data_IF_766114407163
#
_entry.id   IF_766114407163
#
_cell.length_a   1.000
_cell.length_b   1.000
_cell.length_c   1.000
_cell.angle_alpha   90.00
_cell.angle_beta   90.00
_cell.angle_gamma   90.00
#
_symmetry.space_group_name_H-M   'P 1'
#
loop_
_entity.id
_entity.type
_entity.pdbx_description
1 polymer ?
#
# COMPACT_ATOMS: atom_id res chain seq x y z
N UNK A 1 96.81 -23.99 -53.42
CA UNK A 1 98.67 -23.37 -52.34
C UNK A 1 97.91 -22.77 -51.23
N UNK A 2 98.57 -22.85 -50.53
CA UNK A 2 98.65 -22.36 -49.09
C UNK A 2 97.38 -21.91 -48.54
N UNK A 3 97.00 -22.82 -47.22
CA UNK A 3 96.98 -22.59 -46.03
C UNK A 3 97.05 -21.53 -44.95
N UNK A 4 96.08 -21.09 -44.03
CA UNK A 4 96.36 -21.34 -42.66
C UNK A 4 95.34 -21.75 -41.89
N UNK A 5 94.84 -22.52 -40.83
CA UNK A 5 94.00 -23.45 -40.12
C UNK A 5 94.41 -22.46 -38.77
N UNK A 6 92.75 -22.06 -38.16
CA UNK A 6 93.13 -21.15 -36.92
C UNK A 6 92.01 -22.45 -36.00
N UNK A 7 91.95 -22.62 -34.71
CA UNK A 7 91.31 -22.98 -34.35
C UNK A 7 90.39 -22.23 -33.32
N UNK A 8 89.04 -21.95 -32.51
CA UNK A 8 88.74 -21.40 -31.54
C UNK A 8 87.36 -22.40 -30.84
N UNK A 9 87.82 -23.05 -29.99
CA UNK A 9 86.75 -23.74 -28.76
C UNK A 9 85.33 -23.14 -28.16
N UNK A 10 84.55 -23.76 -28.36
CA UNK A 10 82.79 -23.14 -27.57
C UNK A 10 82.83 -23.45 -26.50
N UNK A 11 82.51 -22.32 -25.58
CA UNK A 11 82.32 -22.71 -23.88
C UNK A 11 80.72 -21.78 -24.03
N UNK A 12 79.90 -22.97 -23.63
CA UNK A 12 78.24 -22.82 -23.32
C UNK A 12 78.58 -21.96 -21.87
N UNK A 13 77.54 -20.91 -21.57
CA UNK A 13 77.41 -19.96 -20.04
C UNK A 13 75.85 -20.89 -19.97
N UNK A 14 76.22 -21.66 -18.77
CA UNK A 14 75.49 -21.64 -17.59
C UNK A 14 74.29 -19.89 -16.96
N UNK A 15 72.92 -20.36 -17.35
CA UNK A 15 72.20 -19.22 -16.57
C UNK A 15 71.94 -19.63 -15.48
N UNK A 16 72.15 -19.57 -13.79
CA UNK A 16 71.29 -19.74 -12.60
C UNK A 16 70.46 -19.15 -12.34
N UNK A 17 69.35 -19.21 -12.80
CA UNK A 17 67.89 -19.01 -12.41
C UNK A 17 67.42 -18.32 -10.94
N UNK A 18 67.96 -17.41 -10.29
CA UNK A 18 67.68 -17.34 -8.66
C UNK A 18 66.11 -16.78 -9.12
N UNK A 19 65.53 -17.48 -8.24
CA UNK A 19 63.57 -17.59 -7.44
C UNK A 19 63.86 -16.34 -7.08
N UNK A 20 63.38 -15.33 -7.11
CA UNK A 20 63.03 -14.03 -6.08
C UNK A 20 61.78 -14.67 -5.19
N UNK A 21 61.61 -14.35 -4.03
CA UNK A 21 60.90 -14.76 -3.19
C UNK A 21 59.26 -13.54 -3.48
N UNK A 22 58.92 -13.42 -3.62
CA UNK A 22 57.54 -12.16 -3.80
C UNK A 22 57.13 -12.16 -2.30
N UNK A 23 57.38 -11.36 -1.81
CA UNK A 23 56.20 -11.97 -0.07
C UNK A 23 54.68 -10.87 -1.10
N UNK A 24 54.45 -11.16 -1.14
CA UNK A 24 52.64 -10.61 -1.37
C UNK A 24 52.64 -10.06 -0.22
N UNK A 25 52.36 -8.93 0.14
CA UNK A 25 51.57 -8.15 0.99
C UNK A 25 49.87 -8.29 0.53
N UNK A 26 49.41 -9.30 1.62
CA UNK A 26 48.12 -9.35 2.15
C UNK A 26 47.45 -7.55 1.91
N UNK A 27 46.62 -7.00 1.02
CA UNK A 27 46.64 -6.15 0.89
C UNK A 27 44.62 -6.35 1.79
N UNK A 28 44.50 -5.99 3.19
CA UNK A 28 42.92 -6.56 3.75
C UNK A 28 42.25 -5.42 2.59
N UNK A 29 40.71 -6.14 2.05
CA UNK A 29 39.83 -4.92 1.71
C UNK A 29 39.78 -3.89 2.73
N UNK A 30 39.59 -3.29 1.94
CA UNK A 30 39.20 -1.90 2.67
C UNK A 30 37.69 -2.01 2.78
N UNK A 31 36.99 -2.59 3.12
CA UNK A 31 35.40 -2.07 3.26
C UNK A 31 35.41 -0.46 3.20
N UNK A 32 35.28 -0.38 2.10
CA UNK A 32 34.32 1.25 1.90
C UNK A 32 33.06 1.07 3.53
N UNK A 33 32.95 2.04 4.09
CA UNK A 33 31.93 2.08 4.82
C UNK A 33 30.86 2.70 3.96
N UNK A 34 29.35 1.72 3.96
CA UNK A 34 28.00 1.70 3.36
C UNK A 34 27.88 3.55 3.12
N UNK A 35 27.26 3.88 2.31
CA UNK A 35 26.80 5.19 1.86
C UNK A 35 26.40 5.43 2.40
N UNK A 36 26.17 6.83 3.20
CA UNK A 36 25.14 7.65 4.07
C UNK A 36 23.58 7.86 3.53
N UNK A 37 22.50 7.37 4.04
CA UNK A 37 21.19 7.59 3.60
C UNK A 37 21.13 8.90 3.15
N UNK A 38 19.94 9.18 2.49
CA UNK A 38 19.85 10.48 2.31
C UNK A 38 18.13 10.89 2.75
N UNK A 39 17.68 11.34 3.20
CA UNK A 39 16.38 12.31 3.37
C UNK A 39 15.32 12.49 2.20
N UNK A 40 14.90 11.47 1.17
CA UNK A 40 14.15 12.02 0.05
C UNK A 40 12.78 12.30 0.14
N UNK A 41 12.41 12.64 1.46
CA UNK A 41 10.68 13.50 1.88
C UNK A 41 11.08 14.99 1.81
N UNK A 42 12.43 15.28 2.11
CA UNK A 42 12.17 16.84 2.70
C UNK A 42 11.42 17.63 1.11
N UNK A 43 11.08 19.08 1.08
CA UNK A 43 10.67 19.74 1.00
C UNK A 43 11.96 20.13 -0.08
N UNK A 44 12.93 21.07 0.39
CA UNK A 44 13.89 21.20 0.08
C UNK A 44 14.39 20.08 -1.54
N UNK A 45 13.97 18.83 -1.06
CA UNK A 45 14.78 17.89 -1.83
C UNK A 45 13.88 17.45 -3.21
N UNK A 46 12.56 18.80 -3.45
CA UNK A 46 11.87 18.13 -4.18
C UNK A 46 10.46 17.09 -4.29
N UNK A 47 10.27 16.87 -2.68
CA UNK A 47 9.17 16.20 -2.25
C UNK A 47 8.18 16.94 -2.38
N UNK A 48 6.61 16.12 -2.21
CA UNK A 48 5.05 16.86 -1.71
C UNK A 48 4.68 16.02 -1.53
N UNK A 49 3.82 16.75 -0.21
CA UNK A 49 2.95 16.24 0.69
C UNK A 49 1.60 16.69 0.05
N UNK A 50 0.59 15.51 0.40
CA UNK A 50 -0.81 15.68 0.21
C UNK A 50 -1.49 14.87 1.39
N UNK A 51 -2.55 15.67 1.95
CA UNK A 51 -3.37 14.78 2.65
C UNK A 51 -5.02 14.55 1.99
N UNK A 52 -5.65 13.19 2.54
CA UNK A 52 -7.23 12.85 2.33
C UNK A 52 -8.01 14.59 3.39
N UNK A 53 -7.60 15.05 3.98
CA UNK A 53 -8.06 16.07 4.99
C UNK A 53 -7.13 16.73 5.76
N UNK A 54 -6.93 17.76 6.57
CA UNK A 54 -6.25 18.37 7.33
C UNK A 54 -7.34 19.63 8.07
N UNK A 55 -6.67 19.48 9.99
CA UNK A 55 -6.93 20.93 10.18
C UNK A 55 -6.74 22.14 9.59
N UNK A 56 -7.31 23.20 10.02
CA UNK A 56 -6.95 24.52 9.85
C UNK A 56 -5.39 24.78 9.84
N UNK A 57 -4.55 25.49 9.51
CA UNK A 57 -3.19 26.05 9.44
C UNK A 57 -2.38 24.69 9.88
N UNK A 58 -2.50 23.52 9.45
CA UNK A 58 -1.84 22.37 9.76
C UNK A 58 -2.23 21.37 9.07
N UNK A 59 -1.14 22.12 7.79
CA UNK A 59 -0.94 21.31 6.34
C UNK A 59 -0.12 20.32 6.02
N UNK A 60 -0.46 19.97 4.99
CA UNK A 60 0.06 18.24 4.78
C UNK A 60 1.91 18.63 4.40
N UNK A 61 2.32 20.03 4.04
CA UNK A 61 3.74 20.10 3.70
C UNK A 61 4.45 20.32 4.48
N UNK A 62 4.16 20.51 5.84
CA UNK A 62 4.76 20.66 7.71
C UNK A 62 5.03 19.41 7.50
N UNK A 63 4.79 17.90 7.34
CA UNK A 63 5.23 16.70 7.51
C UNK A 63 6.71 16.30 6.90
N UNK A 64 7.02 17.64 5.76
CA UNK A 64 8.30 17.23 5.15
C UNK A 64 9.02 18.72 5.05
N UNK A 65 9.03 19.64 5.53
CA UNK A 65 9.82 20.52 6.25
C UNK A 65 11.28 20.42 6.75
N UNK A 66 11.12 19.83 7.21
CA UNK A 66 12.24 19.32 8.71
C UNK A 66 12.16 19.76 9.83
N UNK A 67 11.44 20.29 10.18
CA UNK A 67 10.53 20.95 11.83
C UNK A 67 10.15 19.42 12.29
N UNK A 68 11.43 19.20 12.98
CA UNK A 68 10.26 17.93 13.72
C UNK A 68 9.69 18.42 15.19
N UNK A 69 9.84 19.74 15.97
CA UNK A 69 9.47 20.60 16.76
C UNK A 69 8.07 20.28 17.23
N UNK A 70 8.04 20.13 18.30
CA UNK A 70 6.19 19.94 18.88
C UNK A 70 6.08 21.38 19.63
N UNK A 71 6.52 22.30 20.03
CA UNK A 71 6.15 23.40 20.51
C UNK A 71 5.43 24.39 19.87
N UNK A 72 5.28 24.73 18.40
CA UNK A 72 4.93 25.46 17.65
C UNK A 72 3.36 25.01 16.90
N UNK A 73 3.14 23.66 17.73
CA UNK A 73 1.57 23.69 17.30
C UNK A 73 0.82 24.23 17.05
N UNK A 74 0.74 24.81 18.34
CA UNK A 74 -0.47 25.83 18.59
C UNK A 74 -0.65 26.94 17.60
N UNK A 75 0.75 27.10 16.81
CA UNK A 75 1.27 28.15 15.65
C UNK A 75 0.89 27.93 14.21
N UNK A 76 0.68 26.20 14.10
CA UNK A 76 0.44 25.98 12.91
C UNK A 76 1.18 24.36 12.50
N UNK A 77 2.41 24.53 12.95
CA UNK A 77 3.46 23.22 12.92
C UNK A 77 2.79 21.76 12.46
N UNK A 78 3.29 21.14 11.73
CA UNK A 78 2.92 19.75 11.31
C UNK A 78 1.64 19.62 10.88
N UNK A 79 1.35 18.28 10.99
CA UNK A 79 -0.20 17.79 10.19
C UNK A 79 -0.73 17.74 10.94
N UNK A 80 -2.17 17.88 11.11
CA UNK A 80 -3.12 17.38 11.78
C UNK A 80 -4.67 17.01 11.06
N UNK A 81 -5.53 16.12 11.58
CA UNK A 81 -6.56 15.85 11.26
C UNK A 81 -7.48 15.45 12.16
N UNK A 82 -8.65 15.11 11.86
CA UNK A 82 -9.62 13.98 12.81
C UNK A 82 -9.47 13.01 12.38
N UNK A 83 -9.93 12.27 13.38
CA UNK A 83 -9.87 10.71 13.56
C UNK A 83 -11.41 10.86 13.81
N UNK A 84 -12.58 10.58 13.26
CA UNK A 84 -13.93 9.72 13.04
C UNK A 84 -13.98 8.98 12.77
N UNK A 85 -14.29 7.79 12.89
CA UNK A 85 -13.91 6.19 12.25
C UNK A 85 -15.06 5.17 13.22
N UNK A 86 -15.72 4.12 12.86
CA UNK A 86 -15.36 3.10 13.48
C UNK A 86 -14.81 2.36 13.62
N UNK A 87 -14.39 1.70 14.31
CA UNK A 87 -12.85 0.47 15.12
C UNK A 87 -13.14 -0.55 13.57
N UNK A 88 -14.10 -0.83 13.02
CA UNK A 88 -14.31 -1.54 12.04
C UNK A 88 -14.34 -1.22 10.74
N UNK A 89 -14.54 0.28 10.46
CA UNK A 89 -13.81 0.50 9.51
C UNK A 89 -12.74 0.27 8.23
N UNK A 90 -13.31 0.35 6.81
CA UNK A 90 -12.66 0.45 5.91
C UNK A 90 -11.11 1.20 6.35
N UNK A 91 -9.53 0.82 6.30
CA UNK A 91 -8.98 1.24 6.59
C UNK A 91 -8.35 2.67 5.34
N UNK A 92 -9.14 2.07 4.21
CA UNK A 92 -8.73 3.25 3.19
C UNK A 92 -9.83 4.87 3.52
N UNK A 93 -10.99 4.38 4.01
CA UNK A 93 -11.61 5.65 4.35
C UNK A 93 -11.04 6.26 5.46
N UNK A 94 -9.74 6.18 6.11
CA UNK A 94 -9.29 6.54 7.45
C UNK A 94 -8.13 8.21 6.33
N UNK A 95 -8.44 8.96 7.70
CA UNK A 95 -7.35 9.68 7.07
C UNK A 95 -5.72 9.67 7.05
N UNK A 96 -5.65 10.26 5.60
CA UNK A 96 -3.73 9.63 5.19
C UNK A 96 -3.37 10.93 5.28
N UNK A 97 -2.01 11.57 4.74
CA UNK A 97 -0.83 11.62 4.58
C UNK A 97 -0.28 11.42 3.79
N UNK A 98 0.02 11.65 2.71
CA UNK A 98 1.03 11.45 1.40
C UNK A 98 2.02 11.86 1.12
N UNK A 99 3.21 11.24 1.00
CA UNK A 99 4.09 11.93 0.93
C UNK A 99 4.77 11.40 -0.73
N UNK A 100 5.11 12.33 -1.69
CA UNK A 100 5.80 11.91 -3.38
C UNK A 100 7.29 12.46 -3.04
N UNK A 101 7.75 11.34 -3.35
CA UNK A 101 9.44 11.28 -3.24
C UNK A 101 9.48 12.22 -4.60
N UNK A 102 10.65 12.46 -4.51
CA UNK A 102 10.86 13.46 -6.33
C UNK A 102 11.38 12.29 -7.28
N UNK A 103 12.02 11.16 -6.73
CA UNK A 103 12.23 10.09 -7.51
C UNK A 103 12.16 8.92 -6.60
N UNK A 104 11.95 7.36 -7.66
CA UNK A 104 12.38 6.59 -6.83
C UNK A 104 13.31 6.02 -5.69
N UNK A 105 12.71 5.26 -4.52
CA UNK A 105 13.88 5.11 -3.85
C UNK A 105 14.00 3.69 -3.81
N UNK A 106 15.60 3.39 -2.98
CA UNK A 106 15.46 1.99 -2.30
C UNK A 106 15.46 2.57 -0.73
N UNK A 107 14.38 2.39 -0.31
CA UNK A 107 14.14 2.62 1.01
C UNK A 107 14.56 1.77 2.01
N UNK A 108 15.47 2.60 3.03
CA UNK A 108 16.02 1.66 4.12
C UNK A 108 15.74 1.86 5.70
N UNK A 109 14.98 3.52 5.21
CA UNK A 109 14.33 3.56 6.78
C UNK A 109 13.43 4.95 7.04
N UNK A 110 12.30 4.88 7.61
CA UNK A 110 11.50 5.73 7.81
C UNK A 110 11.35 6.20 9.04
N UNK A 111 11.07 7.59 9.37
CA UNK A 111 11.22 7.72 10.69
C UNK A 111 9.81 9.06 10.91
N UNK A 112 9.02 8.77 11.66
CA UNK A 112 8.25 8.68 12.14
C UNK A 112 8.04 10.23 13.84
N UNK A 113 7.70 11.30 13.32
CA UNK A 113 7.23 12.06 14.51
C UNK A 113 5.98 12.56 14.79
N UNK A 114 5.20 12.27 16.21
CA UNK A 114 4.30 12.83 16.42
C UNK A 114 4.27 13.38 17.37
N UNK A 115 3.32 14.68 17.78
CA UNK A 115 3.32 15.42 18.68
C UNK A 115 3.84 14.85 20.06
N UNK A 116 5.09 15.66 20.38
CA UNK A 116 5.92 15.49 21.63
C UNK A 116 6.51 16.76 22.53
N UNK A 117 5.91 17.84 23.16
CA UNK A 117 6.12 18.47 24.00
C UNK A 117 5.93 18.78 25.30
N UNK A 118 6.23 19.52 25.96
CA UNK A 118 5.89 19.53 27.70
C UNK A 118 4.40 19.99 27.21
N UNK A 119 3.34 20.65 26.76
CA UNK A 119 2.22 21.40 26.42
C UNK A 119 1.10 19.97 26.26
N UNK A 120 2.01 19.12 25.02
CA UNK A 120 1.35 18.12 24.35
C UNK A 120 2.93 16.89 24.45
N UNK A 121 2.46 15.65 25.78
CA UNK A 121 3.51 14.63 25.84
C UNK A 121 3.05 13.95 24.53
N UNK A 122 3.83 13.12 24.17
CA UNK A 122 3.53 12.34 23.09
C UNK A 122 2.99 10.97 24.21
N UNK A 123 2.99 10.59 25.00
CA UNK A 123 2.64 9.36 25.72
C UNK A 123 0.66 9.48 26.30
N UNK A 124 0.39 10.69 25.65
CA UNK A 124 -0.58 11.36 26.06
C UNK A 124 -1.62 11.89 24.98
N UNK A 125 -0.72 12.57 24.10
CA UNK A 125 -1.65 13.62 22.64
C UNK A 125 -0.91 12.67 21.14
N UNK A 126 0.12 11.60 21.32
CA UNK A 126 1.13 11.25 19.92
C UNK A 126 0.26 9.91 19.76
N UNK A 127 0.48 10.00 18.40
CA UNK A 127 -0.02 8.94 17.61
C UNK A 127 0.24 7.35 18.36
N UNK A 128 -0.68 6.76 18.73
CA UNK A 128 -0.45 5.20 19.23
C UNK A 128 -0.29 4.10 18.32
N UNK A 129 -1.73 4.35 17.35
CA UNK A 129 -1.43 3.15 16.86
C UNK A 129 -1.84 3.76 15.11
N UNK A 130 -0.75 2.99 13.98
CA UNK A 130 -1.00 3.79 12.88
C UNK A 130 -0.15 2.79 11.54
N UNK A 131 -0.92 3.15 10.25
CA UNK A 131 0.28 2.52 9.31
C UNK A 131 0.93 3.32 8.39
N UNK A 132 2.07 2.97 7.90
CA UNK A 132 2.64 3.61 6.85
C UNK A 132 2.77 2.72 5.69
N UNK A 133 2.10 3.05 4.64
CA UNK A 133 1.77 2.43 3.57
C UNK A 133 2.81 3.00 2.16
N UNK A 134 3.46 2.21 1.48
CA UNK A 134 3.88 2.30 0.37
C UNK A 134 2.84 1.94 -0.87
N UNK A 135 3.01 2.77 -2.00
CA UNK A 135 2.15 2.26 -3.32
C UNK A 135 3.12 1.68 -4.57
N UNK A 136 3.06 0.56 -4.32
CA UNK A 136 3.51 -0.84 -4.77
C UNK A 136 2.99 -1.25 -6.70
N UNK A 137 2.54 -0.18 -6.54
CA UNK A 137 1.85 0.29 -8.50
C UNK A 137 0.44 0.42 -8.59
N UNK A 138 0.10 -0.50 -8.34
CA UNK A 138 -2.01 -1.43 -8.25
C UNK A 138 -2.34 -1.19 -6.77
N UNK A 139 -1.87 -0.28 -5.48
CA UNK A 139 -2.06 -0.05 -4.59
C UNK A 139 -1.62 -0.03 -3.38
N UNK A 140 -1.88 0.07 -1.92
CA UNK A 140 -1.26 1.00 -1.37
C UNK A 140 -0.94 -0.71 -0.35
N UNK A 141 0.46 -0.72 -0.06
CA UNK A 141 0.54 -1.74 1.04
C UNK A 141 0.97 -1.80 2.36
N UNK A 142 1.48 -2.35 2.85
CA UNK A 142 2.06 -1.82 4.59
C UNK A 142 3.62 -2.49 4.15
N UNK A 143 4.06 -0.96 4.66
CA UNK A 143 5.96 -1.05 4.84
C UNK A 143 6.19 -2.41 5.37
N UNK A 144 7.23 -2.93 4.87
CA UNK A 144 8.09 -4.56 5.48
C UNK A 144 8.95 -4.30 6.56
N UNK A 145 7.94 -3.81 7.61
CA UNK A 145 8.61 -3.33 8.88
C UNK A 145 8.54 -4.93 10.13
N UNK A 146 9.19 -4.94 10.80
CA UNK A 146 8.51 -6.40 11.95
C UNK A 146 8.55 -5.54 13.16
N UNK A 147 8.47 -4.50 13.44
CA UNK A 147 7.75 -3.63 14.83
C UNK A 147 7.00 -3.67 15.61
N UNK A 148 5.72 -4.63 14.86
CA UNK A 148 4.47 -5.27 15.51
C UNK A 148 4.43 -6.68 14.75
N UNK A 149 4.02 -7.35 15.89
CA UNK A 149 3.47 -9.19 15.48
C UNK A 149 1.76 -8.87 14.69
N UNK A 150 1.32 -7.54 14.94
CA UNK A 150 -0.14 -7.53 14.18
C UNK A 150 0.28 -6.84 13.35
N UNK A 151 -0.05 -7.98 11.76
CA UNK A 151 0.62 -7.53 10.47
C UNK A 151 -0.80 -6.29 9.53
N UNK A 152 -1.32 -5.70 10.45
CA UNK A 152 -2.23 -4.60 10.33
C UNK A 152 -1.83 -3.37 10.14
N UNK A 153 -0.57 -2.84 11.14
CA UNK A 153 -0.52 -2.15 11.62
C UNK A 153 1.57 -1.55 11.40
N UNK A 154 1.94 -0.67 11.05
CA UNK A 154 3.12 -0.57 11.64
C UNK A 154 3.98 -0.39 13.04
N UNK A 155 2.86 -0.18 13.61
CA UNK A 155 3.25 0.72 14.90
C UNK A 155 1.77 0.59 15.99
N UNK A 156 1.92 -0.28 17.24
CA UNK A 156 0.87 -0.56 18.14
C UNK A 156 1.41 0.24 19.26
N UNK A 157 0.68 0.99 20.09
CA UNK A 157 0.54 1.24 21.80
C UNK A 157 1.97 1.97 21.71
N UNK A 158 2.29 2.83 20.85
CA UNK A 158 3.14 4.09 20.93
C UNK A 158 3.16 5.05 21.67
N UNK A 159 3.89 5.47 22.83
CA UNK A 159 3.72 6.55 23.41
C UNK A 159 4.94 7.49 23.76
N UNK A 160 5.39 7.42 22.41
CA UNK A 160 6.88 8.06 21.98
C UNK A 160 6.68 8.82 21.11
N UNK A 161 7.38 10.54 21.28
CA UNK A 161 7.27 11.28 19.92
C UNK A 161 7.87 10.83 18.35
N UNK A 162 8.85 10.20 18.87
CA UNK A 162 9.81 9.85 17.63
C UNK A 162 9.56 8.23 17.30
N UNK A 163 9.66 7.60 16.55
CA UNK A 163 9.17 6.06 15.78
C UNK A 163 10.60 5.96 14.81
N UNK A 164 11.26 5.09 14.93
CA UNK A 164 11.90 4.37 13.57
C UNK A 164 11.70 3.32 13.00
N UNK A 165 11.27 3.32 11.59
CA UNK A 165 10.67 2.02 11.55
C UNK A 165 11.87 1.66 10.29
N UNK A 166 12.83 0.72 10.58
CA UNK A 166 13.77 -0.10 9.72
C UNK A 166 13.28 -0.96 8.35
N UNK A 167 13.52 -0.70 7.38
CA UNK A 167 12.74 -1.60 6.35
C UNK A 167 13.33 -2.98 6.24
N UNK A 168 12.63 -4.19 6.11
CA UNK A 168 13.03 -5.30 5.88
C UNK A 168 13.43 -5.55 4.75
N UNK A 169 14.99 -6.06 4.09
CA UNK A 169 14.66 -6.41 2.69
C UNK A 169 14.88 -5.08 1.96
N UNK A 170 14.35 -5.22 1.00
CA UNK A 170 14.34 -3.71 -0.73
C UNK A 170 13.22 -3.78 -0.66
N UNK A 171 12.72 -2.23 -0.62
CA UNK A 171 11.54 -1.33 -0.69
C UNK A 171 12.07 -0.53 -1.77
N UNK A 172 11.74 -0.44 -2.70
CA UNK A 172 11.76 0.32 -3.93
C UNK A 172 10.55 1.20 -4.12
N UNK A 173 9.88 2.67 -3.62
CA UNK A 173 8.73 3.16 -3.68
C UNK A 173 9.35 4.80 -4.07
N UNK A 174 8.07 5.29 -4.74
CA UNK A 174 7.90 7.05 -4.89
C UNK A 174 7.39 7.50 -4.04
N UNK A 175 6.01 6.61 -3.26
CA UNK A 175 4.77 6.91 -2.77
C UNK A 175 5.06 6.56 -1.39
N UNK A 176 5.02 6.66 -0.18
CA UNK A 176 4.84 6.45 0.94
C UNK A 176 3.31 7.45 1.33
N UNK A 177 2.87 6.77 2.62
CA UNK A 177 1.37 7.48 3.01
C UNK A 177 1.37 6.59 4.39
N UNK A 178 1.20 7.86 5.12
CA UNK A 178 0.92 7.57 7.02
C UNK A 178 -0.68 7.66 7.08
N UNK A 179 -1.15 6.48 7.83
CA UNK A 179 -2.46 6.25 8.36
C UNK A 179 -2.69 5.99 9.21
N UNK A 180 -3.10 7.45 10.39
CA UNK A 180 -3.24 7.67 11.93
C UNK A 180 -4.75 6.54 11.73
N UNK A 181 -4.39 5.51 13.18
CA UNK A 181 -5.25 4.68 13.69
C UNK A 181 -6.09 5.10 14.77
N UNK A 182 -4.73 5.86 15.37
CA UNK A 182 -5.47 5.89 17.04
C UNK A 182 -4.69 7.18 17.67
N UNK A 183 -4.98 7.89 18.25
CA UNK A 183 -3.93 8.54 19.48
C UNK A 183 -3.92 8.22 20.75
N UNK A 184 -3.28 8.54 21.74
CA UNK A 184 -3.18 8.31 23.14
C UNK A 184 -4.02 8.90 23.96
N UNK A 185 -5.12 10.11 23.16
CA UNK A 185 -5.93 10.89 23.70
C UNK A 185 -6.95 10.43 23.10
N UNK A 186 -7.37 9.38 22.61
CA UNK A 186 -8.63 8.73 21.42
C UNK A 186 -9.52 8.16 22.49
N UNK A 187 -10.81 8.97 22.15
CA UNK A 187 -12.04 8.74 23.19
C UNK A 187 -12.42 7.38 21.90
N UNK A 188 -13.13 5.88 22.92
CA UNK A 188 -13.93 5.06 22.34
C UNK A 188 -15.19 5.86 22.60
N UNK A 189 -15.91 5.36 21.53
CA UNK A 189 -17.80 5.83 21.99
C UNK A 189 -18.02 4.56 21.77
N UNK A 190 -18.41 3.21 22.19
CA UNK A 190 -18.90 2.42 22.24
C UNK A 190 -20.47 2.23 21.89
N UNK A 191 -20.75 1.64 20.49
CA UNK A 191 -21.98 1.98 20.13
C UNK A 191 -22.98 0.49 20.60
N UNK A 192 -22.52 -0.73 20.52
CA UNK A 192 -22.74 -1.94 20.79
C UNK A 192 -21.98 -3.24 20.72
N UNK A 193 -22.38 -4.44 20.57
CA UNK A 193 -21.82 -5.40 21.02
C UNK A 193 -21.76 -6.41 19.61
N UNK A 194 -21.14 -7.02 19.06
CA UNK A 194 -21.17 -7.54 18.13
C UNK A 194 -20.22 -8.93 17.89
N UNK A 195 -20.97 -10.00 17.69
CA UNK A 195 -19.83 -11.55 18.23
C UNK A 195 -18.91 -11.41 19.30
N UNK A 196 -19.46 -10.76 20.28
CA UNK A 196 -18.77 -10.54 21.61
C UNK A 196 -17.46 -9.83 21.31
N UNK A 197 -17.53 -8.80 20.17
CA UNK A 197 -16.53 -7.87 20.05
C UNK A 197 -17.19 -6.72 20.15
N UNK A 198 -16.42 -5.16 20.92
CA UNK A 198 -17.15 -4.07 21.13
C UNK A 198 -17.14 -3.67 19.69
N UNK A 199 -17.97 -2.52 18.89
CA UNK A 199 -18.28 -2.09 17.68
C UNK A 199 -18.35 -0.48 18.74
N UNK A 200 -16.95 0.23 18.42
CA UNK A 200 -16.85 1.74 19.33
C UNK A 200 -16.81 2.54 18.08
N UNK A 201 -16.91 3.53 17.74
CA UNK A 201 -16.26 5.12 16.94
C UNK A 201 -15.11 5.17 17.84
N UNK A 202 -14.04 5.52 17.07
CA UNK A 202 -12.62 6.41 17.45
C UNK A 202 -12.94 7.59 17.15
N UNK A 203 -13.08 8.70 18.75
CA UNK A 203 -12.72 10.12 18.18
C UNK A 203 -11.67 10.65 18.95
N UNK A 204 -10.98 11.87 18.49
CA UNK A 204 -9.73 12.34 18.53
C UNK A 204 -9.49 12.86 17.09
N UNK A 205 -7.80 13.55 17.26
CA UNK A 205 -6.62 13.88 16.48
C UNK A 205 -5.75 13.39 16.10
N UNK A 206 -5.11 13.37 15.19
CA UNK A 206 -4.18 12.21 14.64
C UNK A 206 -3.47 13.89 14.10
N UNK A 207 -2.04 13.79 14.93
CA UNK A 207 -0.77 15.07 14.78
C UNK A 207 0.19 14.41 14.44
N UNK A 208 1.29 14.93 13.29
CA UNK A 208 2.32 14.60 13.39
C UNK A 208 3.03 15.66 12.67
N UNK A 209 4.40 15.74 13.69
CA UNK A 209 5.08 16.93 13.34
C UNK A 209 5.76 16.39 11.64
N UNK A 210 6.47 15.48 11.74
CA UNK A 210 7.68 14.98 10.46
C UNK A 210 7.55 13.31 10.28
N UNK A 211 7.37 13.23 9.03
CA UNK A 211 7.94 12.23 8.08
C UNK A 211 9.09 11.93 7.22
N UNK A 212 10.01 11.13 8.24
CA UNK A 212 11.20 11.33 7.39
C UNK A 212 11.78 9.95 6.31
N UNK A 213 11.78 9.81 5.04
CA UNK A 213 12.25 9.00 4.32
C UNK A 213 13.72 8.57 3.89
N UNK A 214 14.25 7.63 4.54
CA UNK A 214 15.76 7.58 4.27
C UNK A 214 16.13 6.64 3.43
N UNK A 215 16.98 6.89 2.36
CA UNK A 215 16.99 5.66 1.24
C UNK A 215 18.14 5.91 0.42
N UNK A 216 18.55 5.29 -0.39
CA UNK A 216 19.39 5.74 -1.75
C UNK A 216 18.72 5.68 -2.78
N UNK A 217 19.55 6.46 -3.45
CA UNK A 217 18.94 6.56 -4.69
C UNK A 217 19.06 5.42 -5.70
N UNK A 218 18.30 5.25 -6.74
CA UNK A 218 18.50 3.99 -7.32
C UNK A 218 19.03 4.87 -8.47
N UNK A 219 20.28 3.38 -8.78
CA UNK A 219 21.51 3.66 -9.34
C UNK A 219 20.87 3.95 -10.77
N UNK A 220 20.94 5.07 -11.75
CA UNK A 220 20.55 5.03 -13.00
C UNK A 220 21.35 3.74 -13.95
N UNK A 221 20.29 3.30 -15.00
CA UNK A 221 20.75 1.63 -15.42
C UNK A 221 19.47 1.04 -15.68
N UNK A 222 19.78 -0.76 -15.97
CA UNK A 222 18.78 -1.37 -16.06
C UNK A 222 18.03 -1.18 -15.03
N UNK A 223 18.31 -1.30 -13.48
CA UNK A 223 17.41 -1.06 -12.68
C UNK A 223 16.61 0.19 -12.10
N UNK A 224 17.03 1.06 -12.88
CA UNK A 224 16.03 2.38 -13.14
C UNK A 224 14.79 2.16 -14.50
N UNK A 225 15.35 1.18 -15.38
CA UNK A 225 14.73 0.86 -16.48
C UNK A 225 13.40 0.00 -16.29
N UNK A 226 14.09 -1.21 -15.06
CA UNK A 226 12.51 -1.86 -14.92
C UNK A 226 12.14 -1.49 -13.56
N UNK A 227 12.38 -0.59 -13.07
CA UNK A 227 11.90 0.56 -11.96
C UNK A 227 10.62 1.58 -12.74
N UNK A 228 11.15 2.42 -13.99
CA UNK A 228 10.41 3.25 -14.61
C UNK A 228 9.58 2.02 -15.13
N UNK A 229 9.79 1.30 -15.51
CA UNK A 229 8.59 0.30 -16.58
C UNK A 229 7.57 -0.47 -15.75
N UNK A 230 7.99 -0.54 -14.21
CA UNK A 230 7.12 -1.06 -13.25
C UNK A 230 6.25 -0.10 -12.21
N UNK A 231 6.94 1.25 -12.45
CA UNK A 231 6.03 2.43 -12.23
C UNK A 231 6.10 3.67 -12.69
N UNK A 232 6.42 3.91 -14.01
CA UNK A 232 5.84 4.82 -15.07
C UNK A 232 4.55 5.04 -14.27
N UNK A 233 4.04 6.78 -14.60
CA UNK A 233 3.34 7.33 -14.46
C UNK A 233 2.41 6.92 -15.82
N UNK A 234 1.60 5.42 -15.53
CA UNK A 234 0.34 5.32 -16.57
C UNK A 234 -0.77 5.78 -15.47
N UNK A 235 -1.30 6.60 -16.50
CA UNK A 235 -2.59 7.05 -16.37
C UNK A 235 -2.87 5.91 -15.77
N UNK A 236 -3.77 5.68 -14.17
CA UNK A 236 -4.18 5.05 -13.75
C UNK A 236 -5.05 3.64 -14.86
N UNK A 237 -4.19 2.83 -15.49
CA UNK A 237 -4.41 1.47 -16.68
C UNK A 237 -4.70 0.24 -15.31
N UNK A 238 -6.12 0.34 -15.38
CA UNK A 238 -6.26 -1.02 -14.77
C UNK A 238 -5.60 -2.18 -14.77
N UNK A 239 -5.22 -2.53 -13.81
CA UNK A 239 -4.23 -4.22 -14.08
C UNK A 239 -5.23 -5.09 -14.83
N UNK A 240 -4.60 -6.38 -15.47
CA UNK A 240 -5.37 -6.59 -16.49
C UNK A 240 -6.69 -7.80 -15.69
N UNK A 241 -6.49 -7.82 -14.49
CA UNK A 241 -6.85 -8.47 -13.54
C UNK A 241 -8.51 -7.48 -13.36
N UNK A 242 -7.68 -6.13 -12.95
CA UNK A 242 -8.60 -5.85 -12.45
C UNK A 242 -9.60 -5.04 -13.68
N UNK A 243 -8.90 -5.32 -14.83
CA UNK A 243 -9.96 -5.01 -16.01
C UNK A 243 -10.96 -6.80 -16.10
N UNK A 244 -10.24 -7.36 -16.11
CA UNK A 244 -11.40 -8.74 -15.71
C UNK A 244 -12.32 -8.46 -14.82
N UNK A 245 -11.74 -8.34 -13.70
CA UNK A 245 -12.90 -8.27 -12.58
C UNK A 245 -13.81 -6.92 -12.83
N UNK A 246 -13.77 -5.60 -13.42
CA UNK A 246 -14.62 -4.76 -13.75
C UNK A 246 -15.66 -5.14 -14.44
N UNK A 247 -15.11 -5.80 -15.94
CA UNK A 247 -16.12 -6.75 -16.53
C UNK A 247 -16.89 -7.70 -16.15
N UNK A 248 -16.60 -8.28 -15.28
CA UNK A 248 -17.85 -8.85 -14.31
C UNK A 248 -18.74 -8.27 -13.33
N UNK A 249 -17.73 -6.87 -12.86
CA UNK A 249 -19.46 -6.24 -12.07
C UNK A 249 -20.32 -5.54 -13.19
N UNK A 250 -19.66 -4.61 -14.64
CA UNK A 250 -20.42 -4.50 -15.42
C UNK A 250 -21.19 -5.72 -16.20
N UNK A 251 -20.95 -6.68 -16.25
CA UNK A 251 -22.03 -7.95 -16.85
C UNK A 251 -22.80 -8.18 -15.88
N UNK A 252 -22.90 -7.90 -14.28
CA UNK A 252 -23.66 -7.93 -13.56
C UNK A 252 -24.48 -7.01 -13.28
N UNK A 253 -23.95 -5.51 -13.48
CA UNK A 253 -25.30 -4.77 -13.65
C UNK A 253 -26.01 -4.69 -14.76
N UNK A 254 -24.98 -4.92 -16.02
CA UNK A 254 -25.99 -5.29 -17.46
C UNK A 254 -27.04 -6.41 -17.56
N UNK A 255 -26.85 -7.55 -16.43
CA UNK A 255 -27.36 -8.27 -16.41
C UNK A 255 -28.70 -8.13 -14.96
N UNK A 256 -28.83 -7.24 -14.49
CA UNK A 256 -29.74 -7.02 -13.65
C UNK A 256 -30.55 -5.73 -14.68
N UNK A 257 -30.16 -5.17 -15.25
CA UNK A 257 -30.39 -3.95 -16.16
C UNK A 257 -31.20 -4.50 -17.07
N UNK A 258 -31.33 -5.53 -17.78
CA UNK A 258 -31.83 -6.39 -18.55
C UNK A 258 -32.57 -7.98 -18.11
N UNK A 259 -32.51 -7.43 -16.90
CA UNK A 259 -33.71 -8.68 -16.25
C UNK A 259 -32.76 -10.22 -16.77
N UNK A 260 -31.53 -10.32 -17.21
CA UNK A 260 -31.07 -11.32 -18.15
C UNK A 260 -30.48 -12.09 -16.93
N UNK A 261 -30.84 -13.26 -16.37
CA UNK A 261 -30.49 -14.56 -15.38
C UNK A 261 -29.13 -15.06 -16.18
N UNK A 262 -29.23 -15.35 -17.22
CA UNK A 262 -28.06 -15.56 -17.49
C UNK A 262 -26.41 -15.05 -17.11
N UNK A 263 -27.13 -14.06 -17.56
CA UNK A 263 -25.97 -12.64 -17.74
C UNK A 263 -25.41 -12.62 -15.80
N UNK A 264 -26.16 -12.59 -15.02
CA UNK A 264 -26.27 -12.52 -13.71
C UNK A 264 -25.15 -13.67 -13.27
N UNK A 265 -25.96 -14.85 -13.61
CA UNK A 265 -25.41 -16.13 -13.18
C UNK A 265 -23.81 -16.23 -13.50
N UNK A 266 -23.60 -15.81 -15.02
CA UNK A 266 -22.14 -15.99 -15.43
C UNK A 266 -21.37 -15.24 -14.58
N UNK A 267 -21.70 -14.53 -13.91
CA UNK A 267 -20.98 -13.69 -13.02
C UNK A 267 -20.01 -14.70 -11.89
N UNK A 268 -21.20 -15.71 -11.64
CA UNK A 268 -20.93 -16.55 -10.18
C UNK A 268 -20.02 -17.64 -10.37
N UNK A 269 -19.33 -18.17 -9.44
CA UNK A 269 -18.99 -18.64 -9.16
C UNK A 269 -19.52 -20.62 -9.25
N UNK A 270 -20.16 -21.38 -10.18
CA UNK A 270 -20.66 -22.60 -9.82
C UNK A 270 -20.60 -23.66 -8.15
N UNK A 271 -18.95 -22.97 -7.49
CA UNK A 271 -18.87 -23.51 -6.11
C UNK A 271 -19.58 -21.96 -5.21
N UNK A 272 -20.23 -20.90 -5.75
CA UNK A 272 -20.19 -20.20 -4.83
C UNK A 272 -21.27 -20.83 -3.35
N UNK A 273 -20.59 -20.05 -2.28
CA UNK A 273 -21.05 -20.44 -0.91
C UNK A 273 -21.02 -19.57 0.01
N UNK A 274 -22.02 -18.52 0.20
CA UNK A 274 -21.66 -17.56 1.36
C UNK A 274 -23.21 -17.52 2.64
N UNK A 275 -22.61 -18.05 3.48
CA UNK A 275 -23.29 -18.27 4.79
C UNK A 275 -24.27 -18.69 4.49
N UNK A 276 -23.99 -19.91 4.22
CA UNK A 276 -25.25 -21.19 3.62
C UNK A 276 -26.06 -20.77 2.46
N UNK A 277 -25.63 -19.99 1.66
CA UNK A 277 -26.48 -19.46 0.40
C UNK A 277 -25.61 -19.55 -0.76
N UNK A 278 -25.99 -20.79 -1.63
CA UNK A 278 -25.29 -21.55 -2.64
C UNK A 278 -25.67 -20.83 -3.66
N UNK A 279 -25.17 -21.25 -5.23
CA UNK A 279 -25.55 -20.62 -6.43
C UNK A 279 -26.67 -20.96 -6.78
N UNK A 280 -27.48 -21.92 -6.14
CA UNK A 280 -29.11 -22.05 -7.03
C UNK A 280 -29.78 -21.27 -6.16
N UNK A 281 -29.41 -20.79 -5.07
CA UNK A 281 -30.21 -19.85 -4.14
C UNK A 281 -29.97 -18.45 -4.45
N UNK A 282 -29.06 -17.97 -5.23
CA UNK A 282 -28.41 -16.75 -6.35
C UNK A 282 -29.61 -16.44 -7.57
N UNK A 283 -29.41 -18.24 -7.41
CA UNK A 283 -29.85 -18.22 -9.08
C UNK A 283 -31.54 -17.94 -8.98
N UNK A 284 -32.12 -18.44 -7.81
CA UNK A 284 -33.61 -18.88 -7.41
C UNK A 284 -34.15 -17.26 -7.53
N UNK A 285 -33.09 -16.35 -6.50
CA UNK A 285 -33.47 -14.71 -6.23
C UNK A 285 -33.72 -13.88 -7.18
N UNK A 286 -32.53 -14.40 -8.07
CA UNK A 286 -32.70 -12.98 -9.10
C UNK A 286 -33.71 -13.83 -10.25
N UNK A 287 -33.83 -14.76 -10.55
CA UNK A 287 -35.24 -15.13 -10.74
C UNK A 287 -36.58 -15.03 -10.65
N UNK A 288 -36.98 -15.00 -9.42
CA UNK A 288 -37.67 -14.40 -8.45
C UNK A 288 -38.23 -12.52 -8.55
N UNK A 289 -36.58 -11.66 -8.42
CA UNK A 289 -37.18 -10.80 -8.52
C UNK A 289 -37.27 -10.18 -10.04
N UNK A 290 -36.55 -10.52 -11.20
CA UNK A 290 -36.89 -10.30 -12.33
C UNK A 290 -38.13 -10.61 -13.00
N UNK A 291 -39.26 -11.68 -12.22
CA UNK A 291 -40.27 -11.99 -12.14
C UNK A 291 -41.28 -11.12 -11.99
N UNK A 292 -41.28 -10.24 -11.00
CA UNK A 292 -41.79 -8.97 -9.66
C UNK A 292 -41.59 -7.95 -10.19
N UNK A 293 -40.55 -7.08 -10.83
CA UNK A 293 -40.07 -6.30 -11.00
C UNK A 293 -39.47 -6.02 -12.47
N UNK A 294 -39.63 -4.87 -12.99
CA UNK A 294 -38.72 -4.39 -14.78
C UNK A 294 -38.62 -2.56 -14.05
N UNK A 295 -38.05 -2.63 -15.57
CA UNK A 295 -37.10 -1.18 -15.17
C UNK A 295 -36.31 -1.16 -14.27
N UNK A 296 -35.20 -2.44 -14.74
CA UNK A 296 -34.89 -2.14 -13.42
C UNK A 296 -33.34 -1.75 -13.51
N UNK A 297 -32.38 -0.80 -13.05
CA UNK A 297 -31.72 -0.39 -13.14
C UNK A 297 -30.72 -0.39 -11.59
N UNK A 298 -29.47 -1.00 -12.30
CA UNK A 298 -28.22 -1.47 -10.95
C UNK A 298 -27.51 -0.21 -11.55
N UNK A 299 -26.31 0.61 -10.00
CA UNK A 299 -25.32 1.30 -10.10
C UNK A 299 -23.85 0.78 -9.05
N UNK A 300 -23.59 0.44 -9.65
CA UNK A 300 -22.50 0.20 -8.56
C UNK A 300 -21.33 1.26 -8.47
N UNK A 301 -21.12 1.81 -7.70
CA UNK A 301 -19.96 3.36 -7.15
C UNK A 301 -19.20 2.97 -5.99
N UNK A 302 -18.55 3.92 -5.79
CA UNK A 302 -17.30 4.03 -4.94
C UNK A 302 -16.74 2.19 -5.41
N UNK A 303 -16.54 2.12 -6.00
CA UNK A 303 -15.91 0.38 -6.10
C UNK A 303 -14.27 0.55 -6.10
N UNK A 304 -13.91 -0.22 -4.78
CA UNK A 304 -12.83 -0.55 -4.49
C UNK A 304 -12.41 -1.99 -4.22
N UNK A 305 -10.78 -2.25 -5.14
CA UNK A 305 -10.50 -3.32 -5.21
C UNK A 305 -9.36 -3.87 -4.18
N UNK A 306 -9.40 -4.55 -3.66
CA UNK A 306 -8.67 -5.28 -2.67
C UNK A 306 -8.23 -6.71 -2.75
N UNK A 307 -6.70 -7.05 -3.29
CA UNK A 307 -6.50 -8.14 -3.31
C UNK A 307 -5.57 -9.31 -2.36
N UNK A 308 -6.25 -9.89 -1.44
CA UNK A 308 -6.18 -10.73 -0.74
C UNK A 308 -4.57 -11.72 -1.13
N UNK A 309 -3.58 -11.74 -0.78
CA UNK A 309 -2.37 -12.17 -0.89
C UNK A 309 -2.11 -13.65 -0.56
N UNK A 310 -2.93 -14.07 0.47
CA UNK A 310 -2.65 -15.72 1.32
C UNK A 310 -3.48 -16.75 0.48
N UNK A 311 -4.63 -15.84 -0.06
CA UNK A 311 -5.73 -16.82 -0.77
C UNK A 311 -5.87 -16.35 -2.11
N UNK A 312 -5.21 -15.66 -2.83
CA UNK A 312 -5.35 -15.35 -3.94
C UNK A 312 -6.53 -14.74 -4.88
N UNK A 313 -7.75 -14.69 -3.83
CA UNK A 313 -8.64 -13.50 -3.64
C UNK A 313 -9.05 -12.06 -3.82
N UNK A 314 -9.47 -11.55 -4.65
CA UNK A 314 -9.91 -10.31 -4.81
C UNK A 314 -10.92 -9.97 -4.00
N UNK A 315 -11.23 -9.00 -2.72
CA UNK A 315 -12.10 -8.39 -2.15
C UNK A 315 -12.81 -6.48 -3.19
N UNK A 316 -13.59 -6.91 -3.34
CA UNK A 316 -14.51 -6.20 -4.29
C UNK A 316 -15.33 -5.13 -2.86
N UNK A 317 -15.37 -3.71 -2.34
CA UNK A 317 -16.07 -3.24 -1.71
C UNK A 317 -17.14 -2.15 -2.49
N UNK A 318 -17.82 -1.42 -2.43
CA UNK A 318 -18.71 -0.60 -3.50
C UNK A 318 -20.10 -0.21 -2.67
N UNK A 319 -20.60 0.62 -3.57
CA UNK A 319 -22.01 0.76 -3.25
C UNK A 319 -23.16 0.28 -4.04
N UNK A 320 -23.91 -0.12 -3.74
CA UNK A 320 -24.99 -0.35 -5.09
C UNK A 320 -26.17 0.29 -4.95
N UNK A 321 -26.57 0.65 -5.72
CA UNK A 321 -27.95 1.02 -5.70
C UNK A 321 -28.77 0.57 -7.41
N UNK A 322 -29.96 -0.01 -6.81
CA UNK A 322 -30.88 -0.60 -7.19
C UNK A 322 -32.23 0.01 -7.43
N UNK A 323 -32.65 0.41 -8.61
CA UNK A 323 -34.03 1.17 -9.03
C UNK A 323 -34.80 0.29 -9.96
N UNK A 324 -35.71 0.22 -9.36
CA UNK A 324 -36.73 -0.38 -10.45
C UNK A 324 -38.27 -0.90 -9.97
N UNK A 325 -39.09 -1.04 -10.88
CA UNK A 325 -40.75 -0.79 -10.90
C UNK A 325 -41.38 -2.31 -10.13
N UNK A 326 -42.55 -2.63 -9.34
CA UNK A 326 -42.58 -4.08 -8.72
C UNK A 326 -44.00 -3.63 -9.97
N UNK A 327 -44.27 -4.97 -10.49
CA UNK A 327 -45.05 -5.17 -11.66
C UNK A 327 -46.43 -5.17 -11.13
N UNK A 328 -46.88 -5.41 -10.19
CA UNK A 328 -48.41 -5.64 -9.03
C UNK A 328 -48.59 -4.09 -8.83
N UNK A 329 -48.00 -3.14 -7.94
CA UNK A 329 -48.33 -1.73 -8.10
C UNK A 329 -47.44 -0.73 -9.51
N UNK A 330 -46.71 -0.97 -9.49
CA UNK A 330 -46.11 0.03 -10.76
C UNK A 330 -45.31 1.51 -10.69
N UNK A 331 -45.39 1.52 -8.82
CA UNK A 331 -44.57 2.67 -8.40
C UNK A 331 -42.98 2.17 -8.42
N UNK A 332 -42.17 3.09 -8.95
CA UNK A 332 -40.65 3.26 -8.81
C UNK A 332 -40.16 3.15 -7.13
N UNK A 333 -39.32 1.90 -7.07
CA UNK A 333 -38.96 1.79 -5.92
C UNK A 333 -37.13 2.07 -6.31
N UNK A 334 -36.67 2.36 -4.96
CA UNK A 334 -35.07 2.51 -5.29
C UNK A 334 -34.59 2.02 -3.47
N UNK A 335 -33.85 0.86 -3.65
CA UNK A 335 -32.95 0.49 -2.44
C UNK A 335 -31.58 0.55 -2.76
N UNK A 336 -30.30 0.88 -2.34
CA UNK A 336 -29.45 0.57 -1.68
C UNK A 336 -28.67 0.35 -0.74
N UNK A 337 -27.18 0.17 -0.63
CA UNK A 337 -26.53 -0.78 0.10
C UNK A 337 -25.15 -0.88 0.07
N UNK A 338 -23.85 -1.25 0.71
CA UNK A 338 -22.97 -1.89 1.25
C UNK A 338 -22.69 -2.95 -0.27
N UNK A 339 -22.15 -2.97 -0.72
CA UNK A 339 -21.47 -4.08 -1.47
C UNK A 339 -19.85 -4.89 -1.06
N UNK A 340 -20.01 -5.83 -0.80
CA UNK A 340 -18.95 -6.57 -0.57
C UNK A 340 -18.56 -7.79 -1.35
N UNK A 341 -18.15 -8.18 -2.74
CA UNK A 341 -17.97 -9.29 -3.45
C UNK A 341 -16.26 -10.15 -3.00
N UNK A 342 -16.45 -11.20 -3.00
CA UNK A 342 -14.79 -12.01 -3.31
C UNK A 342 -14.75 -12.71 -4.56
N UNK A 343 -14.12 -12.24 -5.55
CA UNK A 343 -13.73 -13.19 -6.26
C UNK A 343 -12.47 -13.81 -6.24
N UNK A 344 -12.65 -15.15 -7.13
CA UNK A 344 -11.53 -15.23 -7.58
C UNK A 344 -11.01 -16.19 -9.33
N UNK A 345 -9.99 -16.12 -9.69
CA UNK A 345 -9.62 -16.33 -10.80
C UNK A 345 -10.06 -17.72 -10.86
N UNK A 346 -10.77 -18.55 -11.84
CA UNK A 346 -11.31 -19.69 -11.87
C UNK A 346 -10.99 -20.29 -13.50
N UNK A 347 -10.59 -21.30 -13.88
CA UNK A 347 -10.98 -22.11 -15.05
C UNK A 347 -11.41 -21.26 -16.17
N UNK A 348 -12.86 -20.48 -15.55
CA UNK A 348 -13.95 -20.36 -16.68
C UNK A 348 -13.26 -18.53 -16.24
N UNK A 349 -12.36 -18.04 -15.65
CA UNK A 349 -12.06 -16.40 -15.37
C UNK A 349 -12.59 -16.20 -14.26
N UNK A 350 -12.06 -14.68 -13.66
CA UNK A 350 -12.89 -14.21 -12.81
C UNK A 350 -14.32 -14.24 -12.21
N UNK A 351 -14.35 -15.01 -11.19
CA UNK A 351 -15.81 -15.29 -10.71
C UNK A 351 -16.47 -14.76 -9.19
N UNK A 352 -17.57 -14.29 -9.13
CA UNK A 352 -17.90 -14.18 -7.65
C UNK A 352 -17.75 -15.36 -6.72
N UNK A 353 -17.50 -15.80 -5.79
CA UNK A 353 -17.33 -16.55 -4.91
C UNK A 353 -17.39 -16.67 -3.33
N UNK A 354 -17.93 -15.65 -3.24
CA UNK A 354 -18.83 -15.17 -2.03
C UNK A 354 -19.37 -13.73 -1.79
N UNK A 355 -20.48 -13.65 -1.35
CA UNK A 355 -20.70 -11.94 -0.74
C UNK A 355 -21.22 -11.99 0.08
N UNK A 356 -21.20 -10.86 0.86
CA UNK A 356 -21.33 -10.40 2.31
C UNK A 356 -22.14 -9.73 2.70
#
# INVERSE_FOLDING_TARGET
MSSKTCFCLGVGILFIITIGCQTQTLQSPIFEPPPELINFALLNKGAAAEASQYLPNHLPEEVIDGDISSETWDEGSGWGCTLEHLRTSDLNRRPYVRINLPEPVDIRQIVMYTIDSEQYPAAKYGLKDYRIEYWHGTGWGLIPTGDTKDRQYTARDNTKGKRVHDIRGKLFAQHIRLVPVSTNDTERVYQYMSREKPVYEVKGLGRVMELEVWGYPIATGQAAQKFAQAFAPQAEVPSSDEKLIKMVLTQYEEGYDNANLKKVMSCFSTNYNSNGRTYNDIQTRAADFFQKHHQINMTLTEINLHRNLIDETVVVSGIYVLQYTPRDNGKAERTFGELSLVLADTEEGWKIIRAN
#
